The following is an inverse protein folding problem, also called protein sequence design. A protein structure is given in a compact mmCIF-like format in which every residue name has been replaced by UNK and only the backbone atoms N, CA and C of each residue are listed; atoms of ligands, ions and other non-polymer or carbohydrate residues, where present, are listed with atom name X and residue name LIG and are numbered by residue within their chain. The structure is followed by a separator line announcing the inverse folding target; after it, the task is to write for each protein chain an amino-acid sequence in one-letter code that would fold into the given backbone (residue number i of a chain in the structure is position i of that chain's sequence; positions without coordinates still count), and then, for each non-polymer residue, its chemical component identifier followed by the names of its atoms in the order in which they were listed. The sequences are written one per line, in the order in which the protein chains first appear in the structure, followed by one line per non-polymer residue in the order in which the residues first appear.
data_IF_518324627286
#
_entry.id   IF_518324627286
#
_cell.length_a   1.000
_cell.length_b   1.000
_cell.length_c   1.000
_cell.angle_alpha   90.00
_cell.angle_beta   90.00
_cell.angle_gamma   90.00
#
_symmetry.space_group_name_H-M   'P 1'
#
loop_
_entity.id
_entity.type
_entity.pdbx_description
1 polymer ?
#
# COMPACT_ATOMS: atom_id res chain seq x y z
N UNK A 1 -16.41 -16.28 -15.34
CA UNK A 1 -15.01 -16.42 -15.74
C UNK A 1 -14.09 -15.03 -16.59
N UNK A 2 -15.28 -14.77 -17.40
CA UNK A 2 -14.88 -13.30 -17.96
C UNK A 2 -14.43 -12.03 -17.33
N UNK A 3 -14.78 -12.09 -16.17
CA UNK A 3 -14.12 -10.66 -15.46
C UNK A 3 -13.05 -11.21 -14.68
N UNK A 4 -12.52 -12.27 -13.87
CA UNK A 4 -11.64 -12.98 -13.39
C UNK A 4 -10.06 -13.00 -14.22
N UNK A 5 -10.26 -12.77 -15.51
CA UNK A 5 -9.30 -12.87 -16.39
C UNK A 5 -9.20 -11.84 -16.51
N UNK A 6 -9.67 -10.34 -16.61
CA UNK A 6 -10.18 -9.00 -16.87
C UNK A 6 -9.45 -8.52 -15.30
N UNK A 7 -9.75 -9.04 -14.02
CA UNK A 7 -8.82 -8.66 -12.96
C UNK A 7 -7.55 -9.32 -12.79
N UNK A 8 -7.17 -9.90 -13.38
CA UNK A 8 -6.03 -10.35 -13.44
C UNK A 8 -4.88 -9.65 -14.51
N UNK A 9 -5.25 -9.75 -15.49
CA UNK A 9 -4.61 -8.50 -16.78
C UNK A 9 -4.16 -7.26 -16.40
N UNK A 10 -5.12 -6.53 -15.60
CA UNK A 10 -5.16 -5.66 -15.06
C UNK A 10 -3.86 -5.08 -14.84
N UNK A 11 -3.12 -5.96 -13.29
CA UNK A 11 -2.21 -5.26 -12.83
C UNK A 11 -1.50 -5.58 -13.47
N UNK A 12 -1.02 -6.94 -14.33
CA UNK A 12 0.00 -7.31 -15.27
C UNK A 12 0.28 -5.76 -16.23
N UNK A 13 -0.98 -5.61 -16.87
CA UNK A 13 -0.79 -4.37 -17.56
C UNK A 13 -0.31 -3.05 -17.01
N UNK A 14 -0.84 -2.88 -15.26
CA UNK A 14 0.04 -1.38 -14.88
C UNK A 14 1.39 -1.99 -14.60
N UNK A 15 1.90 -2.98 -14.11
CA UNK A 15 3.22 -3.28 -14.04
C UNK A 15 4.11 -2.81 -15.07
N UNK A 16 3.63 -3.59 -16.42
CA UNK A 16 4.60 -3.27 -17.67
C UNK A 16 4.44 -2.27 -17.95
N UNK A 17 3.53 -1.47 -17.80
CA UNK A 17 3.25 0.35 -17.99
C UNK A 17 4.14 1.21 -16.95
N UNK A 18 4.04 0.74 -16.43
CA UNK A 18 4.69 1.44 -14.98
C UNK A 18 6.12 1.04 -15.30
N UNK A 19 6.96 0.00 -15.83
CA UNK A 19 8.18 -0.47 -16.38
C UNK A 19 8.64 0.39 -17.02
N UNK A 20 7.72 0.31 -18.49
CA UNK A 20 8.18 1.28 -19.87
C UNK A 20 8.64 2.54 -18.87
N UNK A 21 7.57 2.87 -18.19
CA UNK A 21 7.89 4.58 -17.86
C UNK A 21 9.22 4.77 -17.12
N UNK A 22 8.98 3.44 -16.34
CA UNK A 22 10.53 3.87 -15.47
C UNK A 22 11.82 3.93 -16.56
N UNK A 23 11.94 2.88 -17.17
CA UNK A 23 12.75 3.14 -18.00
C UNK A 23 12.79 4.35 -19.15
N UNK A 24 11.93 5.38 -19.58
CA UNK A 24 11.63 6.35 -20.14
C UNK A 24 12.19 7.48 -19.07
N UNK A 25 11.33 7.84 -18.00
CA UNK A 25 12.44 8.30 -17.28
C UNK A 25 13.75 8.27 -16.95
N UNK A 26 14.24 7.15 -16.58
CA UNK A 26 15.34 6.89 -15.96
C UNK A 26 16.47 6.88 -17.62
N UNK A 27 15.60 6.93 -18.64
CA UNK A 27 16.55 7.81 -19.95
C UNK A 27 16.55 8.87 -20.32
N UNK A 28 15.58 9.14 -19.92
CA UNK A 28 15.74 10.94 -20.25
C UNK A 28 15.91 11.60 -19.11
N UNK A 29 16.14 11.34 -17.78
CA UNK A 29 16.68 12.20 -17.14
C UNK A 29 18.37 11.94 -17.69
N UNK A 30 18.91 10.64 -17.31
CA UNK A 30 20.30 10.56 -18.08
C UNK A 30 20.77 11.23 -19.47
N UNK A 31 20.20 11.38 -20.47
CA UNK A 31 20.36 12.07 -21.55
C UNK A 31 20.23 13.85 -21.53
N UNK A 32 19.38 14.55 -20.89
CA UNK A 32 19.09 15.58 -20.23
C UNK A 32 20.16 16.39 -19.31
N UNK A 33 20.78 15.16 -17.88
CA UNK A 33 21.06 15.68 -17.02
C UNK A 33 22.16 17.23 -16.82
N UNK A 34 22.88 16.92 -17.97
CA UNK A 34 23.93 18.00 -18.37
C UNK A 34 23.12 19.58 -18.36
N UNK A 35 22.24 19.32 -18.98
CA UNK A 35 21.51 20.21 -19.43
C UNK A 35 21.05 21.06 -18.28
N UNK A 36 20.16 19.86 -17.43
CA UNK A 36 19.20 20.49 -15.75
C UNK A 36 20.21 20.80 -15.02
N UNK A 37 21.74 20.41 -14.99
CA UNK A 37 22.58 20.84 -13.82
C UNK A 37 23.20 22.20 -14.02
N UNK A 38 23.32 22.35 -15.79
CA UNK A 38 23.44 23.75 -16.05
C UNK A 38 22.23 24.93 -15.83
N UNK A 39 20.88 24.29 -15.95
CA UNK A 39 20.13 25.03 -15.77
C UNK A 39 20.21 25.55 -14.52
N UNK A 40 20.11 24.72 -13.15
CA UNK A 40 20.25 24.72 -12.00
C UNK A 40 21.46 25.65 -11.12
N UNK A 41 22.10 25.74 -12.00
CA UNK A 41 23.53 26.53 -11.88
C UNK A 41 22.65 28.32 -12.02
N UNK A 42 22.16 28.40 -12.91
CA UNK A 42 22.02 29.92 -13.74
C UNK A 42 20.37 30.20 -12.51
N UNK A 43 20.13 29.63 -11.90
CA UNK A 43 18.63 29.77 -11.58
C UNK A 43 18.69 30.55 -10.04
N UNK A 44 17.91 31.45 -9.95
CA UNK A 44 18.39 32.64 -8.35
C UNK A 44 17.73 31.08 -7.11
N UNK A 45 18.13 31.60 -5.63
CA UNK A 45 18.10 30.74 -4.75
C UNK A 45 16.34 30.44 -4.82
N UNK A 46 15.71 31.49 -4.76
CA UNK A 46 13.93 31.35 -4.35
C UNK A 46 13.60 30.50 -5.30
N UNK A 47 13.97 30.31 -6.71
CA UNK A 47 13.32 29.05 -7.54
C UNK A 47 14.09 28.13 -7.18
N UNK A 48 15.40 27.73 -6.64
CA UNK A 48 15.87 26.40 -6.35
C UNK A 48 15.02 26.10 -4.90
N UNK A 49 14.83 26.90 -3.91
CA UNK A 49 14.17 26.64 -2.72
C UNK A 49 12.57 26.21 -3.19
N UNK A 50 12.28 26.57 -4.50
CA UNK A 50 11.07 26.17 -4.70
C UNK A 50 10.81 24.78 -5.31
N UNK A 51 12.10 24.39 -6.09
CA UNK A 51 12.44 23.26 -6.40
C UNK A 51 12.47 21.89 -5.70
N UNK A 52 13.12 22.55 -4.35
CA UNK A 52 13.54 21.65 -2.95
C UNK A 52 12.57 21.35 -2.93
N UNK A 53 11.72 22.17 -2.07
CA UNK A 53 10.04 22.01 -1.94
C UNK A 53 9.21 21.14 -2.72
N UNK A 54 9.03 21.70 -3.75
CA UNK A 54 8.31 20.64 -4.63
C UNK A 54 8.50 19.36 -4.94
N UNK A 55 10.08 18.96 -4.95
CA UNK A 55 10.59 17.62 -4.88
C UNK A 55 10.07 16.67 -3.57
N UNK A 56 10.37 17.76 -2.18
CA UNK A 56 9.81 17.32 -0.96
C UNK A 56 8.43 16.63 -0.84
N UNK A 57 7.96 17.76 -1.46
CA UNK A 57 6.14 17.41 -1.24
C UNK A 57 5.47 16.43 -2.03
N UNK A 58 5.68 16.54 -3.65
CA UNK A 58 5.95 15.47 -4.83
C UNK A 58 6.41 14.00 -4.41
N UNK A 59 7.15 13.85 -3.48
CA UNK A 59 8.10 12.34 -2.89
C UNK A 59 6.97 12.26 -1.55
N UNK A 60 6.06 12.75 -1.17
CA UNK A 60 4.47 12.50 -0.22
C UNK A 60 3.13 12.20 -0.91
N UNK A 61 3.18 12.76 -1.68
CA UNK A 61 1.72 12.52 -2.26
C UNK A 61 1.80 11.35 -3.40
N UNK A 62 1.69 10.38 -3.42
CA UNK A 62 1.34 9.23 -4.27
C UNK A 62 0.19 8.90 -5.10
N UNK A 63 -1.08 9.59 -4.97
CA UNK A 63 -2.39 9.57 -5.84
C UNK A 63 -2.37 9.70 -6.86
N UNK A 64 -2.74 8.03 -7.68
CA UNK A 64 -3.31 8.00 -9.02
C UNK A 64 -4.43 8.34 -9.60
N UNK A 65 -4.02 9.97 -9.82
CA UNK A 65 -5.15 10.94 -10.15
C UNK A 65 -5.37 10.43 -11.95
N UNK A 66 -6.12 9.98 -12.09
CA UNK A 66 -6.51 9.56 -14.19
C UNK A 66 -7.90 9.88 -14.03
N UNK A 67 -8.13 9.66 -15.74
CA UNK A 67 -9.20 9.47 -16.35
C UNK A 67 -10.01 11.37 -16.03
N UNK A 68 -11.07 11.12 -15.61
CA UNK A 68 -12.23 12.71 -15.71
C UNK A 68 -11.26 13.51 -14.67
N UNK A 69 -11.10 12.74 -13.29
CA UNK A 69 -10.51 13.64 -12.70
C UNK A 69 -9.29 14.17 -13.01
N UNK A 70 -8.05 13.83 -13.56
CA UNK A 70 -7.11 14.64 -14.23
C UNK A 70 -7.37 15.44 -15.41
N UNK A 71 -8.24 15.25 -15.96
CA UNK A 71 -8.51 16.40 -17.25
C UNK A 71 -8.96 17.16 -16.19
N UNK A 72 -10.23 17.13 -15.22
CA UNK A 72 -10.69 18.04 -14.17
C UNK A 72 -9.53 19.27 -13.51
N UNK A 73 -8.68 18.28 -12.84
CA UNK A 73 -7.34 18.69 -12.31
C UNK A 73 -6.59 20.02 -13.51
N UNK A 74 -6.28 19.21 -14.36
CA UNK A 74 -5.60 20.10 -15.48
C UNK A 74 -6.53 21.58 -15.91
N UNK A 75 -7.45 21.11 -16.18
CA UNK A 75 -8.22 22.45 -16.68
C UNK A 75 -8.43 23.42 -15.06
N UNK A 76 -8.41 23.49 -13.99
CA UNK A 76 -8.29 23.76 -12.89
C UNK A 76 -7.04 24.57 -12.35
N UNK A 77 -6.08 23.80 -12.65
CA UNK A 77 -4.75 24.39 -13.03
C UNK A 77 -4.37 25.51 -13.59
N UNK A 78 -5.27 25.16 -15.58
CA UNK A 78 -5.05 26.39 -15.94
C UNK A 78 -5.85 27.81 -15.43
N UNK A 79 -7.35 26.96 -15.23
CA UNK A 79 -7.99 28.62 -14.64
C UNK A 79 -7.21 29.24 -14.21
N UNK A 80 -6.76 28.73 -12.30
CA UNK A 80 -5.47 29.04 -11.87
C UNK A 80 -4.55 30.39 -12.25
N UNK A 81 -3.77 29.57 -13.19
CA UNK A 81 -2.41 30.29 -14.02
C UNK A 81 -2.97 31.53 -14.67
N UNK A 82 -4.29 31.69 -15.18
CA UNK A 82 -4.79 33.01 -16.40
C UNK A 82 -5.42 33.83 -15.48
N UNK A 83 -5.75 33.39 -13.77
CA UNK A 83 -6.31 34.57 -12.56
C UNK A 83 -4.54 34.89 -11.90
N UNK A 84 -3.71 34.49 -12.12
CA UNK A 84 -2.77 35.12 -11.64
C UNK A 84 -1.66 35.48 -13.07
N UNK A 85 -2.40 35.50 -13.56
CA UNK A 85 -1.92 36.68 -15.09
C UNK A 85 -0.99 36.02 -16.07
N UNK A 86 -1.26 34.59 -16.26
CA UNK A 86 -0.51 34.16 -17.45
C UNK A 86 -2.11 33.94 -18.85
N UNK A 87 -1.18 34.80 -19.40
CA UNK A 87 -2.04 34.84 -21.09
C UNK A 87 -1.96 33.80 -21.73
N UNK A 88 -3.01 32.84 -21.51
CA UNK A 88 -3.48 31.49 -22.18
C UNK A 88 -2.04 30.60 -21.91
N UNK A 89 -2.42 30.25 -20.43
CA UNK A 89 -1.09 29.19 -20.11
C UNK A 89 -0.94 28.09 -20.87
N UNK A 90 -0.01 27.60 -21.23
CA UNK A 90 0.41 26.24 -21.71
C UNK A 90 0.24 25.22 -21.83
N UNK A 91 -0.10 24.38 -22.11
CA UNK A 91 -0.48 22.97 -22.02
C UNK A 91 0.23 22.19 -21.24
N UNK A 92 1.61 22.08 -21.60
CA UNK A 92 2.95 21.90 -21.18
C UNK A 92 2.91 22.02 -19.79
N UNK A 93 3.23 23.68 -19.69
CA UNK A 93 3.08 24.15 -18.52
C UNK A 93 2.17 23.43 -17.27
N UNK A 94 0.65 23.00 -17.88
CA UNK A 94 -0.64 22.60 -17.09
C UNK A 94 -0.34 21.01 -16.59
N UNK A 95 0.30 20.61 -17.69
CA UNK A 95 0.21 19.15 -17.60
C UNK A 95 2.13 19.09 -16.43
N UNK A 96 2.75 19.66 -16.83
CA UNK A 96 3.93 19.31 -15.84
C UNK A 96 3.83 19.93 -13.99
N UNK A 97 2.76 20.81 -14.60
CA UNK A 97 2.51 21.37 -12.96
C UNK A 97 1.43 20.36 -12.46
N UNK A 98 0.46 19.66 -13.34
CA UNK A 98 0.00 19.08 -12.75
C UNK A 98 0.78 17.20 -11.87
N UNK A 99 1.68 17.14 -13.02
CA UNK A 99 2.17 15.79 -12.78
C UNK A 99 3.44 16.19 -11.57
N UNK A 100 3.86 17.25 -11.41
CA UNK A 100 4.77 17.92 -9.56
C UNK A 100 3.78 17.94 -8.85
N UNK A 101 2.65 17.82 -9.12
CA UNK A 101 1.56 17.94 -7.73
C UNK A 101 1.27 19.43 -7.18
N UNK A 102 1.27 20.05 -8.01
CA UNK A 102 1.19 21.74 -8.09
C UNK A 102 -0.50 21.93 -8.03
N UNK A 103 -1.50 21.00 -7.83
CA UNK A 103 -3.04 21.48 -8.01
C UNK A 103 -3.24 21.70 -6.70
N UNK A 104 -3.79 23.56 -7.23
CA UNK A 104 -3.98 24.16 -5.80
C UNK A 104 -3.01 24.80 -5.23
N UNK A 105 -2.06 24.73 -5.55
CA UNK A 105 -1.05 25.43 -5.09
C UNK A 105 0.17 26.73 -5.93
N UNK A 106 -0.71 26.68 -7.23
CA UNK A 106 -0.01 27.49 -8.05
C UNK A 106 0.18 28.62 -7.67
N UNK A 107 -0.28 29.46 -6.72
CA UNK A 107 -0.30 30.79 -5.97
C UNK A 107 1.01 30.35 -5.44
N UNK A 108 1.79 29.48 -4.68
CA UNK A 108 2.89 29.40 -3.62
C UNK A 108 4.34 29.34 -4.60
N UNK A 109 3.93 28.12 -5.81
CA UNK A 109 5.18 28.40 -6.79
C UNK A 109 5.05 29.27 -8.16
N UNK A 110 4.32 30.61 -7.87
CA UNK A 110 4.04 31.72 -8.79
C UNK A 110 5.21 31.64 -9.33
N UNK A 111 6.41 31.96 -8.81
CA UNK A 111 7.87 32.62 -9.45
C UNK A 111 8.74 31.24 -10.43
N UNK A 112 8.40 30.40 -9.36
CA UNK A 112 8.59 28.99 -10.82
C UNK A 112 8.25 29.15 -12.21
N UNK A 113 6.97 28.42 -11.66
CA UNK A 113 5.72 28.78 -12.67
C UNK A 113 6.02 29.64 -13.76
N UNK A 114 5.62 31.08 -13.31
CA UNK A 114 6.65 32.24 -14.34
C UNK A 114 7.60 32.80 -15.03
N UNK A 115 8.72 31.27 -14.40
CA UNK A 115 10.31 31.52 -15.01
C UNK A 115 10.19 31.07 -16.49
N UNK A 116 10.94 31.79 -17.42
CA UNK A 116 11.25 31.34 -19.11
C UNK A 116 11.44 29.94 -18.99
N UNK A 117 11.96 28.95 -17.63
CA UNK A 117 12.78 27.72 -17.94
C UNK A 117 11.51 26.90 -16.93
N UNK A 118 10.59 27.36 -17.23
CA UNK A 118 9.58 26.61 -15.64
C UNK A 118 9.38 25.19 -16.24
N UNK A 119 8.82 25.31 -17.76
CA UNK A 119 8.71 23.85 -18.26
C UNK A 119 9.42 22.62 -18.17
N UNK A 120 10.84 23.32 -18.51
CA UNK A 120 12.45 22.25 -17.83
C UNK A 120 12.56 22.26 -16.69
N UNK A 121 12.21 23.47 -15.74
CA UNK A 121 12.11 22.69 -14.29
C UNK A 121 11.38 21.67 -13.62
N UNK A 122 10.60 21.85 -14.49
CA UNK A 122 9.12 20.33 -14.31
C UNK A 122 9.70 19.31 -14.91
N UNK A 123 9.98 19.53 -15.80
CA UNK A 123 10.33 18.32 -16.68
C UNK A 123 11.82 17.57 -15.94
N UNK A 124 12.57 18.25 -15.29
CA UNK A 124 13.79 18.13 -14.49
C UNK A 124 12.97 17.00 -13.20
N UNK A 125 12.37 17.64 -12.31
CA UNK A 125 11.25 16.83 -11.25
C UNK A 125 10.60 15.76 -12.01
N UNK A 126 10.10 15.80 -12.76
CA UNK A 126 8.78 14.70 -13.32
C UNK A 126 9.89 13.32 -13.57
N UNK A 127 10.96 13.98 -14.21
CA UNK A 127 11.62 12.86 -14.46
C UNK A 127 12.86 11.98 -13.67
N UNK A 128 13.04 12.87 -12.13
CA UNK A 128 13.70 12.40 -11.19
C UNK A 128 12.91 11.48 -10.01
N UNK A 129 11.53 12.07 -10.51
CA UNK A 129 10.46 11.17 -9.11
C UNK A 129 9.31 10.24 -10.17
N UNK A 130 9.40 10.49 -11.32
CA UNK A 130 8.63 9.31 -11.97
C UNK A 130 9.10 7.96 -11.93
N UNK A 131 10.54 7.45 -11.52
CA UNK A 131 10.66 5.83 -11.39
C UNK A 131 10.28 5.65 -10.08
N UNK A 132 10.77 6.53 -9.15
CA UNK A 132 9.68 6.13 -7.59
C UNK A 132 8.23 5.95 -7.55
N UNK A 133 7.44 6.83 -8.30
CA UNK A 133 6.07 6.82 -8.03
C UNK A 133 5.42 5.57 -8.91
N UNK A 134 6.61 5.32 -10.31
CA UNK A 134 6.12 3.70 -11.18
C UNK A 134 6.09 2.67 -10.04
N UNK A 135 7.47 2.84 -9.55
CA UNK A 135 8.32 1.68 -8.21
C UNK A 135 7.06 1.66 -7.43
N UNK A 136 6.46 2.27 -6.80
CA UNK A 136 5.20 2.14 -5.60
C UNK A 136 3.97 1.22 -6.56
N UNK A 137 3.51 1.62 -7.81
CA UNK A 137 2.43 1.59 -8.83
C UNK A 137 2.60 0.50 -9.31
N UNK A 138 3.77 -0.46 -9.31
CA UNK A 138 4.24 -2.25 -9.61
C UNK A 138 4.17 -2.56 -7.95
N UNK A 139 4.95 -2.26 -6.98
CA UNK A 139 4.97 -3.05 -5.61
C UNK A 139 2.65 -3.15 -5.27
N UNK A 140 2.02 -1.73 -5.61
CA UNK A 140 0.53 -2.23 -5.77
C UNK A 140 -0.21 -2.67 -6.36
N UNK A 141 0.54 -3.25 -7.93
CA UNK A 141 -0.18 -3.86 -8.79
C UNK A 141 0.41 -5.78 -8.30
N UNK A 142 1.78 -5.51 -7.88
CA UNK A 142 2.44 -7.00 -7.10
C UNK A 142 1.31 -7.56 -6.29
N UNK A 143 0.89 -6.68 -5.20
CA UNK A 143 0.26 -6.91 -4.18
C UNK A 143 -1.24 -7.04 -4.33
N UNK A 144 -2.05 -6.88 -5.58
CA UNK A 144 -3.31 -7.14 -5.88
C UNK A 144 -2.84 -8.35 -6.69
N UNK A 145 -2.11 -8.92 -6.95
CA UNK A 145 -1.98 -9.67 -7.70
C UNK A 145 -1.57 -10.61 -7.16
N UNK A 146 -0.82 -11.04 -6.17
CA UNK A 146 -1.19 -12.02 -5.14
C UNK A 146 -2.38 -12.61 -4.65
N UNK A 147 -2.88 -11.21 -4.16
CA UNK A 147 -4.09 -11.41 -3.76
C UNK A 147 -5.41 -12.42 -4.31
N UNK A 148 -5.10 -11.42 -5.61
CA UNK A 148 -6.30 -12.36 -6.86
C UNK A 148 -5.44 -13.74 -6.79
N UNK A 149 -4.48 -14.09 -7.09
CA UNK A 149 -4.04 -15.88 -7.02
C UNK A 149 -4.54 -16.33 -5.81
N UNK A 150 -4.37 -15.79 -4.94
CA UNK A 150 -4.44 -16.64 -3.70
C UNK A 150 -6.13 -16.90 -3.46
N UNK A 151 -7.11 -15.65 -3.95
CA UNK A 151 -8.32 -15.58 -4.38
C UNK A 151 -8.80 -16.73 -5.10
N UNK A 152 -8.01 -17.05 -6.46
CA UNK A 152 -8.49 -17.76 -7.12
C UNK A 152 -8.13 -19.36 -6.91
N UNK A 153 -6.51 -19.37 -6.00
CA UNK A 153 -6.35 -20.70 -5.72
C UNK A 153 -7.32 -21.23 -4.59
N UNK A 154 -8.20 -20.20 -3.81
CA UNK A 154 -9.15 -20.56 -2.95
C UNK A 154 -10.32 -21.11 -3.22
N UNK A 155 -10.77 -20.55 -4.66
CA UNK A 155 -11.92 -20.70 -5.10
C UNK A 155 -11.88 -21.79 -6.05
N UNK A 156 -10.63 -22.09 -6.73
CA UNK A 156 -10.57 -23.01 -8.10
C UNK A 156 -10.29 -24.48 -6.84
N UNK A 157 -9.62 -24.55 -5.81
CA UNK A 157 -9.11 -25.82 -5.20
C UNK A 157 -8.37 -25.32 -3.70
N UNK A 158 -9.28 -25.88 -3.18
CA UNK A 158 -8.95 -26.45 -1.60
C UNK A 158 -8.71 -28.28 -1.79
N UNK A 159 -7.57 -28.41 -2.14
CA UNK A 159 -7.14 -29.60 -2.66
C UNK A 159 -6.12 -29.74 -4.02
N UNK A 160 -5.25 -30.45 -3.63
CA UNK A 160 -4.50 -31.49 -3.62
C UNK A 160 -3.21 -31.86 -3.29
N UNK A 161 -2.65 -30.93 -2.26
CA UNK A 161 -1.18 -30.45 -1.71
C UNK A 161 -0.25 -30.25 -0.84
N UNK A 162 -1.57 -29.56 -0.05
CA UNK A 162 -1.87 -29.01 1.19
C UNK A 162 -2.03 -30.18 2.43
N UNK A 163 -0.71 -30.87 2.36
CA UNK A 163 -0.31 -31.28 3.71
C UNK A 163 -0.35 -30.46 5.37
N UNK A 164 -1.32 -31.26 5.91
CA UNK A 164 -1.90 -31.23 7.67
C UNK A 164 -0.52 -31.40 8.23
N UNK A 165 0.08 -30.23 8.46
CA UNK A 165 1.23 -31.03 9.42
C UNK A 165 0.88 -30.08 10.63
N UNK A 166 1.78 -30.92 11.80
CA UNK A 166 2.15 -30.29 13.32
C UNK A 166 2.83 -29.46 13.01
N UNK A 167 2.61 -28.41 13.11
CA UNK A 167 3.49 -27.14 13.32
C UNK A 167 3.28 -26.54 14.44
N UNK A 168 4.32 -25.41 14.81
CA UNK A 168 4.16 -24.45 15.86
C UNK A 168 4.17 -23.01 15.01
N UNK A 169 3.06 -22.46 16.10
CA UNK A 169 2.61 -21.36 15.50
C UNK A 169 3.54 -20.15 15.67
N UNK A 170 4.41 -20.17 16.77
CA UNK A 170 5.38 -18.86 16.87
C UNK A 170 6.13 -18.74 15.60
N UNK A 171 6.70 -19.86 14.71
CA UNK A 171 8.10 -20.14 13.88
C UNK A 171 7.40 -19.36 12.63
N UNK A 172 5.61 -19.60 12.58
CA UNK A 172 5.08 -19.48 11.41
C UNK A 172 4.78 -17.71 11.37
N UNK A 173 4.16 -17.33 12.63
CA UNK A 173 4.21 -15.85 12.63
C UNK A 173 5.48 -14.91 12.31
N UNK A 174 6.79 -15.78 12.95
CA UNK A 174 7.68 -15.22 12.73
C UNK A 174 8.66 -15.37 11.47
N UNK A 175 7.96 -16.09 10.78
CA UNK A 175 8.55 -15.93 9.02
C UNK A 175 7.81 -15.22 8.64
N UNK A 176 6.46 -14.54 8.58
CA UNK A 176 5.84 -13.16 8.11
C UNK A 176 6.64 -12.34 8.93
N UNK A 177 6.82 -12.08 9.78
CA UNK A 177 7.41 -10.79 10.46
C UNK A 177 8.92 -10.42 10.01
N UNK A 178 10.09 -11.49 10.13
CA UNK A 178 11.13 -11.66 8.94
C UNK A 178 11.35 -11.34 7.87
N UNK A 179 10.02 -11.51 6.53
CA UNK A 179 9.76 -11.32 5.72
C UNK A 179 9.29 -9.51 5.51
N UNK A 180 8.42 -9.35 6.59
CA UNK A 180 8.25 -7.99 6.42
C UNK A 180 9.04 -6.70 7.55
N UNK A 181 10.04 -7.79 7.48
CA UNK A 181 10.90 -6.46 8.54
C UNK A 181 11.58 -5.00 8.36
N UNK A 182 11.66 -4.95 7.30
CA UNK A 182 11.98 -3.68 6.67
C UNK A 182 10.61 -2.47 6.76
N UNK A 183 9.51 -3.22 6.76
CA UNK A 183 8.55 -2.51 6.86
C UNK A 183 8.26 -1.54 8.95
N UNK A 184 8.53 -2.12 9.17
CA UNK A 184 8.72 -2.05 10.53
C UNK A 184 10.03 -1.11 11.01
N UNK A 185 11.07 -1.18 10.28
CA UNK A 185 12.41 -0.31 10.70
C UNK A 185 12.09 1.15 11.43
N UNK A 186 11.38 1.70 10.23
CA UNK A 186 10.83 3.08 10.93
C UNK A 186 9.57 3.67 10.90
N UNK A 187 9.11 3.74 12.33
CA UNK A 187 7.99 4.01 13.23
C UNK A 187 6.78 2.76 13.83
N UNK A 188 7.27 1.17 13.48
CA UNK A 188 6.58 0.80 14.26
C UNK A 188 7.81 -0.06 15.85
N UNK A 189 7.08 0.04 16.66
CA UNK A 189 7.12 -0.49 17.78
C UNK A 189 6.88 -2.07 17.94
N UNK A 190 7.48 -2.99 17.67
CA UNK A 190 7.03 -4.35 17.69
C UNK A 190 7.33 -5.23 19.11
N UNK A 191 6.30 -5.66 19.23
CA UNK A 191 6.62 -6.23 20.82
C UNK A 191 6.24 -7.91 20.48
N UNK A 192 6.60 -9.03 20.40
CA UNK A 192 6.35 -10.29 20.56
C UNK A 192 6.23 -11.49 21.82
N UNK A 193 5.63 -11.80 21.68
CA UNK A 193 5.46 -12.45 23.03
C UNK A 193 4.19 -13.92 23.08
N UNK A 194 5.40 -14.81 23.71
CA UNK A 194 5.06 -16.20 23.47
C UNK A 194 4.97 -17.01 24.22
N UNK A 195 4.37 -17.75 24.84
CA UNK A 195 3.93 -18.82 25.97
C UNK A 195 5.11 -20.05 25.13
N UNK A 196 4.83 -20.71 25.89
CA UNK A 196 5.42 -22.22 25.04
C UNK A 196 4.10 -23.13 24.97
N UNK A 197 4.04 -23.00 23.46
CA UNK A 197 2.34 -23.36 22.59
C UNK A 197 3.08 -24.81 21.95
N UNK A 198 2.18 -25.74 21.95
CA UNK A 198 2.04 -26.69 21.45
C UNK A 198 1.65 -27.03 19.54
N UNK A 199 3.31 -27.56 18.85
CA UNK A 199 2.37 -27.92 18.03
C UNK A 199 1.18 -28.49 17.50
N UNK A 200 0.47 -27.35 16.22
CA UNK A 200 -1.15 -27.67 16.04
C UNK A 200 -0.61 -28.17 15.03
N UNK A 201 -1.77 -29.02 14.34
CA UNK A 201 -1.83 -29.40 12.86
C UNK A 201 -2.43 -28.47 12.11
N UNK A 202 -1.53 -27.53 11.48
CA UNK A 202 -2.57 -26.65 10.66
C UNK A 202 -1.46 -27.12 8.91
N UNK A 203 -2.79 -26.32 7.95
CA UNK A 203 -2.42 -26.05 6.42
C UNK A 203 -1.21 -24.58 6.64
N UNK A 204 0.05 -25.07 6.49
CA UNK A 204 1.06 -23.81 6.88
C UNK A 204 1.01 -22.85 6.04
N UNK A 205 0.94 -22.77 5.13
CA UNK A 205 0.58 -21.59 3.83
C UNK A 205 -0.64 -20.94 3.97
N UNK A 206 -1.58 -21.63 4.52
CA UNK A 206 -2.67 -20.82 4.43
C UNK A 206 -2.78 -19.69 5.99
N UNK A 207 -2.22 -20.42 7.21
CA UNK A 207 -1.75 -19.23 8.09
C UNK A 207 -0.83 -18.43 8.18
N UNK A 208 0.01 -18.95 7.60
CA UNK A 208 1.14 -17.57 6.80
C UNK A 208 0.40 -16.84 6.00
N UNK A 209 -0.44 -16.81 5.16
CA UNK A 209 -1.33 -16.12 4.66
C UNK A 209 -2.71 -14.92 5.53
N UNK A 210 -2.99 -16.03 6.50
CA UNK A 210 -3.87 -15.06 7.61
C UNK A 210 -2.94 -14.37 8.26
N UNK A 211 -1.76 -14.18 8.80
CA UNK A 211 -0.80 -13.58 9.72
C UNK A 211 -0.34 -12.74 9.00
N UNK A 212 -0.05 -12.62 7.53
CA UNK A 212 0.29 -11.69 6.83
C UNK A 212 -1.05 -10.73 6.64
N UNK A 213 -2.32 -10.86 6.41
CA UNK A 213 -3.24 -9.90 6.18
C UNK A 213 -3.36 -9.17 7.39
N UNK A 214 -3.89 -10.29 8.92
CA UNK A 214 -3.76 -9.41 9.47
C UNK A 214 -2.28 -8.48 10.31
N UNK A 215 -1.71 -8.85 10.14
CA UNK A 215 0.15 -7.93 10.64
C UNK A 215 -0.03 -6.48 9.40
N UNK A 216 -0.76 -7.03 8.19
CA UNK A 216 -0.03 -5.62 7.51
C UNK A 216 -1.64 -4.56 7.32
N UNK A 217 -2.71 -5.94 7.51
CA UNK A 217 -3.85 -4.72 8.33
C UNK A 217 -3.60 -3.75 9.39
N UNK A 218 -2.94 -4.42 10.57
CA UNK A 218 -2.69 -3.62 11.36
C UNK A 218 -1.50 -2.25 11.39
N UNK A 219 -0.75 -2.94 10.65
CA UNK A 219 0.48 -2.18 9.87
C UNK A 219 0.04 -0.75 9.02
N UNK A 220 -0.58 -1.06 8.36
CA UNK A 220 -1.73 -0.28 7.68
C UNK A 220 -2.39 0.60 8.15
N UNK A 221 -3.32 0.09 9.42
CA UNK A 221 -4.34 1.25 9.88
C UNK A 221 -3.31 2.13 11.18
N UNK A 222 -1.75 1.97 11.09
CA UNK A 222 -1.12 2.86 11.76
C UNK A 222 -0.53 4.11 10.78
N UNK A 223 -0.60 3.51 9.41
CA UNK A 223 -0.31 4.68 8.42
C UNK A 223 1.46 4.50 8.70
N UNK A 224 2.01 2.91 8.76
CA UNK A 224 3.45 2.61 8.93
C UNK A 224 3.91 2.98 10.82
N UNK A 225 3.22 3.81 11.54
CA UNK A 225 3.77 4.07 12.71
C UNK A 225 3.05 4.01 13.85
N UNK A 226 3.10 3.40 14.80
CA UNK A 226 2.78 3.16 15.71
C UNK A 226 3.29 2.02 16.79
N UNK A 227 2.25 1.19 17.39
CA UNK A 227 2.76 -0.18 18.05
C UNK A 227 2.42 -1.27 18.23
N UNK A 228 2.79 -2.34 17.22
CA UNK A 228 2.75 -3.44 16.80
C UNK A 228 2.60 -4.88 17.83
N UNK A 229 1.81 -5.47 18.94
CA UNK A 229 1.79 -6.31 19.88
C UNK A 229 1.20 -7.59 19.38
N UNK A 230 2.32 -8.57 19.46
CA UNK A 230 1.59 -10.11 18.66
C UNK A 230 2.07 -10.60 19.90
N UNK A 231 1.05 -11.57 20.56
CA UNK A 231 1.07 -12.81 21.30
C UNK A 231 0.47 -13.72 21.46
N UNK A 232 0.95 -15.06 21.75
CA UNK A 232 0.62 -16.41 21.35
C UNK A 232 0.73 -16.89 23.18
N UNK A 233 -0.29 -17.45 23.27
CA UNK A 233 -0.50 -18.11 24.55
C UNK A 233 -2.00 -19.57 24.29
N UNK A 234 -1.43 -19.98 25.69
CA UNK A 234 -2.89 -21.53 25.72
C UNK A 234 -4.16 -20.67 26.34
N UNK A 235 -5.11 -20.90 25.60
CA UNK A 235 -6.46 -20.74 26.11
C UNK A 235 -7.30 -22.19 25.81
N UNK A 236 -7.97 -22.73 27.11
CA UNK A 236 -8.45 -23.91 27.21
C UNK A 236 -7.65 -24.98 26.06
N UNK A 237 -8.44 -25.09 25.08
CA UNK A 237 -7.95 -26.19 23.84
C UNK A 237 -7.64 -25.77 22.92
N UNK A 238 -7.71 -23.95 22.71
CA UNK A 238 -7.44 -23.78 21.36
C UNK A 238 -5.35 -23.02 22.04
N UNK A 239 -4.95 -23.09 20.81
CA UNK A 239 -3.61 -21.91 20.91
C UNK A 239 -4.35 -20.30 20.21
N UNK A 240 -3.96 -19.78 21.02
CA UNK A 240 -4.63 -18.63 20.61
C UNK A 240 -3.88 -17.20 20.17
N UNK A 241 -3.69 -16.97 19.32
CA UNK A 241 -2.38 -15.69 18.46
C UNK A 241 -3.20 -14.68 18.29
N UNK A 242 -2.74 -13.42 19.23
CA UNK A 242 -3.75 -11.95 19.29
C UNK A 242 -2.59 -11.28 18.88
N UNK A 243 -3.06 -10.54 17.58
CA UNK A 243 -2.53 -9.11 16.74
C UNK A 243 -3.24 -8.26 17.34
N UNK A 244 -2.41 -6.90 18.30
CA UNK A 244 -2.38 -5.73 18.36
C UNK A 244 -2.20 -4.81 17.87
N UNK A 245 -2.94 -3.69 17.42
CA UNK A 245 -2.32 -2.18 16.58
C UNK A 245 -3.06 -1.28 17.54
N UNK A 246 -2.08 -0.07 17.53
CA UNK A 246 -2.45 1.01 17.82
C UNK A 246 -2.79 2.09 16.90
N UNK A 247 -3.51 1.83 15.72
CA UNK A 247 -4.68 2.52 14.72
C UNK A 247 -5.68 3.14 15.25
N UNK A 248 -5.86 3.50 14.61
CA UNK A 248 -7.57 5.07 15.20
C UNK A 248 -8.65 3.83 15.50
N UNK A 249 -8.78 2.14 15.27
CA UNK A 249 -9.94 1.17 15.69
C UNK A 249 -10.71 1.26 14.37
N UNK A 250 -11.87 0.42 15.01
CA UNK A 250 -12.85 -0.12 13.82
C UNK A 250 -13.94 0.85 14.25
N UNK A 251 -14.68 1.55 13.26
CA UNK A 251 -15.82 2.59 13.64
C UNK A 251 -16.85 1.14 13.70
N UNK A 252 -18.03 1.63 14.59
CA UNK A 252 -18.86 0.61 14.78
C UNK A 252 -19.77 -0.03 13.83
N UNK A 253 -20.03 1.44 12.65
CA UNK A 253 -20.77 1.21 11.40
C UNK A 253 -20.30 0.34 10.72
N UNK A 254 -19.12 0.33 11.18
CA UNK A 254 -18.32 -1.09 9.77
C UNK A 254 -18.24 -2.18 9.97
N UNK A 255 -19.05 -2.80 11.79
CA UNK A 255 -18.19 -3.63 12.64
C UNK A 255 -18.65 -5.23 11.78
N UNK A 256 -19.78 -5.10 11.29
CA UNK A 256 -20.42 -6.26 11.05
C UNK A 256 -20.43 -6.55 9.43
N UNK A 257 -19.50 -5.88 8.86
CA UNK A 257 -18.61 -5.77 7.36
C UNK A 257 -17.53 -6.18 7.55
N UNK A 258 -16.55 -6.07 7.86
CA UNK A 258 -15.41 -6.27 8.10
C UNK A 258 -14.88 -7.54 7.01
N UNK A 259 -15.50 -8.74 7.32
CA UNK A 259 -15.59 -9.89 6.97
C UNK A 259 -16.38 -10.10 5.72
N UNK A 260 -16.96 -9.44 5.32
CA UNK A 260 -17.89 -9.47 4.36
C UNK A 260 -16.90 -9.47 2.56
N UNK A 261 -16.85 -10.49 1.77
CA UNK A 261 -16.28 -10.01 0.77
C UNK A 261 -16.19 -8.74 -0.16
N UNK A 262 -14.89 -8.68 -0.70
CA UNK A 262 -14.84 -7.21 -0.86
C UNK A 262 -15.59 -5.59 -0.39
N UNK A 263 -15.48 -5.89 0.76
CA UNK A 263 -15.70 -4.80 2.04
C UNK A 263 -14.21 -4.13 2.27
N UNK A 264 -14.43 -2.80 1.60
CA UNK A 264 -12.74 -1.88 2.12
C UNK A 264 -12.84 -0.70 2.45
N UNK A 265 -12.66 -0.47 3.64
CA UNK A 265 -12.82 1.38 3.99
C UNK A 265 -11.40 1.75 3.28
N UNK A 266 -10.49 1.76 2.56
CA UNK A 266 -9.23 2.21 1.92
C UNK A 266 -9.67 3.16 0.42
N UNK A 267 -8.93 3.82 -0.05
CA UNK A 267 -9.27 3.98 -0.92
C UNK A 267 -9.31 3.28 -2.59
N UNK A 268 -10.31 3.29 -3.37
CA UNK A 268 -10.19 2.79 -4.81
C UNK A 268 -8.61 2.13 -5.33
N UNK A 269 -8.39 1.16 -5.12
CA UNK A 269 -6.93 0.67 -5.20
C UNK A 269 -6.15 0.21 -4.62
N UNK A 270 -6.32 0.71 -2.95
CA UNK A 270 -5.47 0.39 -1.89
C UNK A 270 -6.00 -1.33 -1.26
N UNK A 271 -7.38 -1.37 -1.11
CA UNK A 271 -7.89 -2.27 -0.57
C UNK A 271 -8.55 -3.38 -1.61
N UNK A 272 -8.59 -4.77 -1.55
CA UNK A 272 -9.03 -5.92 -2.23
C UNK A 272 -10.42 -6.03 -1.88
N UNK A 273 -10.68 -5.57 -0.48
CA UNK A 273 -11.63 -6.68 0.63
C UNK A 273 -11.88 -7.61 0.95
N UNK A 274 -10.65 -8.29 0.05
CA UNK A 274 -10.74 -10.16 0.53
C UNK A 274 -9.75 -10.31 1.50
N UNK A 275 -9.04 -9.45 2.32
CA UNK A 275 -8.42 -9.62 3.36
C UNK A 275 -9.12 -10.58 4.28
N UNK A 276 -10.11 -9.60 5.36
CA UNK A 276 -10.61 -10.35 6.48
C UNK A 276 -11.29 -11.38 6.13
N UNK A 277 -11.86 -11.59 5.02
CA UNK A 277 -12.88 -12.37 4.63
C UNK A 277 -11.94 -14.27 4.22
N UNK A 278 -10.76 -13.68 3.78
CA UNK A 278 -9.58 -14.83 3.28
C UNK A 278 -9.30 -15.42 5.04
N UNK A 279 -9.55 -14.15 5.79
CA UNK A 279 -8.56 -14.87 7.33
C UNK A 279 -10.04 -15.81 7.98
N UNK A 280 -11.01 -15.78 7.83
CA UNK A 280 -12.05 -15.97 8.61
C UNK A 280 -12.58 -17.48 7.59
N UNK A 281 -12.39 -17.58 6.33
CA UNK A 281 -12.57 -18.95 5.53
C UNK A 281 -11.33 -19.98 5.89
N UNK A 282 -9.50 -19.16 6.54
CA UNK A 282 -8.86 -20.27 6.77
C UNK A 282 -8.84 -20.78 8.22
N UNK A 283 -9.16 -19.57 8.80
CA UNK A 283 -10.15 -20.23 10.50
C UNK A 283 -10.62 -21.21 10.27
N UNK A 284 -11.98 -21.23 9.99
CA UNK A 284 -12.94 -21.81 9.42
C UNK A 284 -12.33 -23.02 9.18
N UNK A 285 -11.56 -23.36 8.22
CA UNK A 285 -11.19 -24.72 7.60
C UNK A 285 -10.29 -25.40 8.82
N UNK A 286 -9.69 -24.55 9.69
CA UNK A 286 -8.66 -24.94 11.11
C UNK A 286 -9.74 -25.47 11.84
N UNK A 287 -11.36 -25.50 11.56
CA UNK A 287 -11.95 -25.55 12.84
C UNK A 287 -11.69 -24.24 14.18
N UNK A 288 -10.96 -23.04 14.11
CA UNK A 288 -10.96 -22.26 14.86
C UNK A 288 -11.75 -21.34 14.70
N UNK A 289 -11.42 -20.25 15.35
CA UNK A 289 -12.44 -19.06 15.63
C UNK A 289 -11.30 -17.82 15.87
N UNK A 290 -11.94 -16.55 15.12
CA UNK A 290 -11.50 -15.54 14.96
C UNK A 290 -12.32 -14.32 15.41
N UNK A 291 -11.92 -13.37 16.34
CA UNK A 291 -13.13 -11.99 16.71
C UNK A 291 -11.94 -10.98 16.84
N UNK A 292 -12.36 -9.77 17.15
CA UNK A 292 -12.34 -8.91 17.49
C UNK A 292 -12.46 -7.87 18.78
N UNK A 293 -11.54 -6.89 19.16
CA UNK A 293 -11.92 -6.03 19.93
C UNK A 293 -11.27 -4.58 19.43
N UNK A 294 -12.05 -3.77 19.57
CA UNK A 294 -11.06 -2.37 18.87
C UNK A 294 -12.27 -1.01 19.35
N UNK A 295 -11.25 -0.35 19.67
CA UNK A 295 -11.53 1.02 20.81
C UNK A 295 -10.24 2.12 19.64
N UNK A 296 -10.68 3.62 19.32
CA UNK A 296 -9.52 3.82 18.76
C UNK A 296 -8.17 4.19 19.98
N UNK A 297 -6.95 4.27 19.18
CA UNK A 297 -5.70 3.62 19.66
C UNK A 297 -5.22 2.10 20.11
N UNK A 298 -6.31 1.39 20.13
CA UNK A 298 -6.55 -0.27 20.26
C UNK A 298 -7.22 -0.77 19.10
N UNK A 299 -6.87 -1.57 18.56
CA UNK A 299 -7.59 -2.97 18.04
C UNK A 299 -6.83 -4.28 18.27
N UNK A 300 -7.54 -5.56 18.91
CA UNK A 300 -6.75 -6.81 18.84
C UNK A 300 -7.71 -7.57 17.87
N UNK A 301 -7.06 -8.07 16.76
CA UNK A 301 -7.57 -9.49 16.13
C UNK A 301 -7.05 -10.63 16.87
N UNK A 302 -8.18 -11.46 17.57
CA UNK A 302 -7.38 -12.98 18.10
C UNK A 302 -8.36 -14.60 17.39
N UNK A 303 -7.04 -14.72 17.18
CA UNK A 303 -7.36 -16.38 16.32
C UNK A 303 -7.13 -17.10 17.20
N UNK A 304 -7.91 -18.14 17.76
CA UNK A 304 -8.12 -19.57 18.01
C UNK A 304 -7.56 -20.72 17.22
N UNK A 305 -6.79 -21.49 17.35
CA UNK A 305 -6.41 -22.56 16.40
C UNK A 305 -6.67 -23.53 17.80
N UNK A 306 -7.66 -24.53 17.69
CA UNK A 306 -7.51 -26.02 17.84
C UNK A 306 -6.51 -26.46 18.42
N UNK A 307 -5.94 -26.94 19.83
CA UNK A 307 -5.66 -27.93 19.97
C UNK A 307 -5.49 -29.32 19.24
N UNK A 308 -4.90 -30.44 19.04
CA UNK A 308 -5.26 -31.67 19.07
C UNK A 308 -5.83 -32.15 20.71
N UNK A 309 -6.98 -32.60 20.72
CA UNK A 309 -7.50 -33.51 21.74
C UNK A 309 -6.97 -34.54 21.88
N UNK A 310 -6.53 -34.74 22.92
CA UNK A 310 -5.71 -35.76 23.43
C UNK A 310 -7.03 -36.57 24.31
N UNK A 311 -8.01 -36.61 22.99
CA UNK A 311 -8.56 -37.97 23.25
C UNK A 311 -7.98 -39.41 23.04
N UNK A 312 -7.88 -40.19 24.17
CA UNK A 312 -7.58 -41.56 24.00
C UNK A 312 -7.78 -42.57 23.20
#
# INVERSE_FOLDING_TARGET
MSGIAHEINNPLGAIQASNQNIQYYTKSFREKSKDYFQLLRKLSEKIRNQIIDIIEIAGQHSDLILGIERRKRIKEIRANLEDLGFVSAPNELCEAAFECGLYGKEKEYIDLLKHKEAVSILELITNLLGPERNSQTIQTAVERSSKILYALKSFAHFDNNSVLEDSNLRENVETVLTLYQNLFRHGVELSVEFEDLPPVPIYRDDLLHLWTNLIMNAVQAMTYSGKLKIQGYKEDNFAVILVEDSGPGIPESIRDKIFNPFFTTKPPGEGSGLGLDICLKVVEKHNGTISFDSIPGRTVFKVGIPLKNNNT
#
